data_IF_212565893808
#
_entry.id   IF_212565893808
#
_cell.length_a   1.000
_cell.length_b   1.000
_cell.length_c   1.000
_cell.angle_alpha   90.00
_cell.angle_beta   90.00
_cell.angle_gamma   90.00
#
_symmetry.space_group_name_H-M   'P 1'
#
loop_
_entity.id
_entity.type
_entity.pdbx_description
1 polymer ?
#
# COMPACT_ATOMS: atom_id res chain seq x y z
N UNK A 1 -9.62 -10.19 10.25
CA UNK A 1 -8.84 -10.19 11.53
C UNK A 1 -9.06 -8.87 12.67
N UNK A 2 -9.40 -9.17 13.53
CA UNK A 2 -10.11 -7.89 14.39
C UNK A 2 -9.27 -7.30 15.16
N UNK A 3 -9.23 -6.32 14.46
CA UNK A 3 -8.28 -4.79 14.85
C UNK A 3 -7.91 -4.56 16.34
N UNK A 4 -7.02 -4.92 17.05
CA UNK A 4 -7.27 -4.05 17.93
C UNK A 4 -7.10 -2.88 18.75
N UNK A 5 -7.73 -2.14 19.27
CA UNK A 5 -7.61 -0.89 19.91
C UNK A 5 -7.20 -0.28 20.51
N UNK A 6 -6.34 0.31 20.90
CA UNK A 6 -5.80 0.75 22.19
C UNK A 6 -6.13 2.19 22.77
N UNK A 7 -6.96 2.54 23.87
CA UNK A 7 -7.23 3.41 24.39
C UNK A 7 -6.39 4.15 25.51
N UNK A 8 -6.12 4.72 25.90
CA UNK A 8 -4.62 5.96 26.17
C UNK A 8 -5.63 7.38 27.26
N UNK A 9 -5.52 7.56 27.95
CA UNK A 9 -5.87 8.59 28.72
C UNK A 9 -5.24 9.96 28.02
N UNK A 10 -5.81 10.71 27.89
CA UNK A 10 -5.83 12.10 27.31
C UNK A 10 -4.30 13.35 28.13
N UNK A 11 -3.68 13.21 27.40
CA UNK A 11 -2.15 13.82 28.11
C UNK A 11 -2.09 14.96 27.55
N UNK A 12 -2.94 15.69 27.21
CA UNK A 12 -3.23 16.79 27.06
C UNK A 12 -1.96 17.44 25.48
N UNK A 13 -1.46 16.86 24.89
CA UNK A 13 -0.61 16.63 23.74
C UNK A 13 -1.35 16.75 22.43
N UNK A 14 -3.14 16.35 22.29
CA UNK A 14 -3.91 16.59 21.25
C UNK A 14 -3.95 18.22 21.21
N UNK A 15 -3.84 19.06 20.61
CA UNK A 15 -4.07 20.09 20.03
C UNK A 15 -5.05 20.13 18.59
N UNK A 16 -6.07 20.93 18.77
CA UNK A 16 -7.20 21.30 17.87
C UNK A 16 -8.37 21.04 17.96
N UNK A 17 -9.08 21.19 19.83
CA UNK A 17 -10.13 21.11 20.17
C UNK A 17 -10.42 22.09 21.11
N UNK A 18 -10.68 23.58 20.59
CA UNK A 18 -11.11 24.20 20.92
C UNK A 18 -12.31 24.48 21.61
N UNK A 19 -12.91 24.02 22.67
CA UNK A 19 -14.36 24.11 22.85
C UNK A 19 -14.63 25.08 24.27
N UNK A 20 -15.15 26.32 24.78
CA UNK A 20 -14.95 26.83 25.51
C UNK A 20 -15.59 26.15 26.48
N UNK A 21 -15.60 25.96 27.73
CA UNK A 21 -16.26 25.36 28.40
C UNK A 21 -17.33 25.55 28.90
N UNK A 22 -17.73 27.20 28.32
CA UNK A 22 -19.28 28.13 28.88
C UNK A 22 -19.77 27.96 28.19
N UNK A 23 -19.52 27.41 26.87
CA UNK A 23 -20.61 27.60 25.98
C UNK A 23 -21.61 26.03 26.08
N UNK A 24 -21.22 24.90 26.74
CA UNK A 24 -21.35 24.07 26.65
C UNK A 24 -22.62 23.97 28.19
N UNK A 25 -22.84 25.18 28.75
CA UNK A 25 -23.78 25.57 30.09
C UNK A 25 -24.70 25.73 29.70
N UNK A 26 -25.09 26.38 28.55
CA UNK A 26 -26.24 27.01 28.19
C UNK A 26 -27.62 26.13 27.63
N UNK A 27 -26.93 24.94 26.39
CA UNK A 27 -27.77 23.81 25.99
C UNK A 27 -28.03 22.78 26.59
N UNK A 28 -27.21 22.58 28.15
CA UNK A 28 -27.70 21.74 29.08
C UNK A 28 -28.72 21.47 30.05
N UNK A 29 -29.43 23.35 30.17
CA UNK A 29 -30.05 23.82 31.04
C UNK A 29 -31.46 23.31 30.39
N UNK A 30 -31.71 23.30 29.51
CA UNK A 30 -33.09 22.53 28.93
C UNK A 30 -33.31 21.26 29.38
N UNK A 31 -32.66 20.46 29.10
CA UNK A 31 -32.58 18.67 29.17
C UNK A 31 -32.19 18.58 30.37
N UNK A 32 -31.79 18.73 31.47
CA UNK A 32 -31.47 18.57 32.74
C UNK A 32 -32.82 18.48 33.37
N UNK A 33 -33.71 19.22 33.20
CA UNK A 33 -34.70 19.21 33.58
C UNK A 33 -36.02 18.07 33.55
N UNK A 34 -35.63 17.10 32.36
CA UNK A 34 -36.22 16.44 32.07
C UNK A 34 -36.35 15.06 32.37
N UNK A 35 -35.31 14.68 32.67
CA UNK A 35 -34.65 13.01 32.47
C UNK A 35 -33.74 12.83 33.54
N UNK A 36 -32.78 14.01 34.28
CA UNK A 36 -31.87 13.66 35.36
C UNK A 36 -30.97 12.87 35.02
N UNK A 37 -30.40 12.56 33.82
CA UNK A 37 -29.13 11.90 33.36
C UNK A 37 -28.48 12.82 32.74
N UNK A 38 -27.62 13.48 33.28
CA UNK A 38 -26.15 14.89 32.26
C UNK A 38 -25.33 13.80 31.57
N UNK A 39 -25.13 13.01 32.33
CA UNK A 39 -24.00 11.77 31.15
C UNK A 39 -24.81 11.02 30.23
N UNK A 40 -25.74 10.63 30.35
CA UNK A 40 -26.65 10.37 28.97
C UNK A 40 -26.60 11.14 27.51
N UNK A 41 -26.94 12.59 28.33
CA UNK A 41 -27.04 13.60 27.14
C UNK A 41 -25.98 14.10 26.88
N UNK A 42 -24.17 13.85 27.37
CA UNK A 42 -23.21 14.28 27.14
C UNK A 42 -22.88 13.12 26.01
N UNK A 43 -23.02 11.73 26.40
CA UNK A 43 -22.78 10.68 25.53
C UNK A 43 -23.28 10.61 23.98
N UNK A 44 -25.08 11.30 24.26
CA UNK A 44 -25.86 11.33 23.23
C UNK A 44 -24.70 12.49 22.07
N UNK A 45 -24.74 13.46 22.77
CA UNK A 45 -23.97 14.56 22.08
C UNK A 45 -22.58 14.29 21.47
N UNK A 46 -21.47 14.10 22.12
CA UNK A 46 -20.65 13.12 21.87
C UNK A 46 -20.76 12.25 20.35
N UNK A 47 -21.56 11.44 20.73
CA UNK A 47 -22.36 10.40 19.97
C UNK A 47 -22.58 10.93 18.25
N UNK A 48 -23.61 11.53 18.26
CA UNK A 48 -24.32 12.66 17.05
C UNK A 48 -23.56 13.82 16.71
N UNK A 49 -22.80 14.05 17.25
CA UNK A 49 -22.13 15.78 17.14
C UNK A 49 -23.69 16.62 18.01
N UNK A 50 -23.01 17.81 18.01
CA UNK A 50 -24.08 18.90 18.70
C UNK A 50 -24.14 20.24 17.66
N UNK A 51 -25.08 20.97 17.53
CA UNK A 51 -25.35 22.15 16.67
C UNK A 51 -24.60 23.65 18.07
N UNK A 52 -24.10 24.34 17.29
CA UNK A 52 -23.31 25.76 18.30
C UNK A 52 -24.82 26.28 18.51
N UNK A 53 -25.00 27.23 19.74
CA UNK A 53 -25.40 28.55 19.47
C UNK A 53 -25.51 29.18 17.73
N UNK A 54 -24.16 28.95 17.27
CA UNK A 54 -23.85 30.15 16.18
C UNK A 54 -24.45 29.48 14.98
N UNK A 55 -25.34 28.13 14.87
CA UNK A 55 -25.57 27.23 13.86
C UNK A 55 -24.45 26.61 13.08
N UNK A 56 -23.61 26.33 14.03
CA UNK A 56 -21.94 26.07 13.30
C UNK A 56 -22.33 24.18 13.51
N UNK A 57 -22.10 23.23 12.89
CA UNK A 57 -22.76 21.68 12.94
C UNK A 57 -21.16 21.50 13.83
N UNK A 58 -21.10 20.89 14.87
CA UNK A 58 -19.75 20.30 15.42
C UNK A 58 -20.10 18.69 15.31
N UNK A 59 -18.66 18.07 14.46
CA UNK A 59 -18.99 17.05 14.13
C UNK A 59 -19.20 15.68 15.00
N UNK A 60 -19.93 14.58 15.36
CA UNK A 60 -20.07 13.78 16.16
C UNK A 60 -19.00 12.38 16.33
N UNK A 61 -18.10 11.72 16.88
CA UNK A 61 -17.43 10.95 17.39
C UNK A 61 -17.57 9.99 16.31
N UNK A 62 -19.03 9.85 15.75
CA UNK A 62 -19.10 8.52 14.93
C UNK A 62 -18.63 9.19 13.25
N UNK A 63 -18.70 10.35 12.68
CA UNK A 63 -18.60 10.67 12.09
C UNK A 63 -17.20 11.40 11.93
N UNK A 64 -16.68 11.70 13.02
CA UNK A 64 -14.61 11.96 13.03
C UNK A 64 -14.32 10.49 13.05
N UNK A 65 -14.81 9.29 13.13
CA UNK A 65 -14.40 7.89 13.21
C UNK A 65 -14.56 7.56 11.25
N UNK A 66 -15.57 7.95 10.92
CA UNK A 66 -16.03 7.49 9.25
C UNK A 66 -14.66 8.28 8.70
N UNK A 67 -14.83 10.05 8.91
CA UNK A 67 -13.84 10.48 8.14
C UNK A 67 -12.18 9.44 8.76
N UNK A 68 -11.90 9.24 9.80
CA UNK A 68 -10.81 8.62 10.25
C UNK A 68 -10.53 7.58 9.25
N UNK A 69 -11.57 6.73 9.23
CA UNK A 69 -11.46 5.22 7.89
C UNK A 69 -11.66 5.62 6.71
N UNK A 70 -12.34 6.81 6.13
CA UNK A 70 -12.16 6.80 5.09
C UNK A 70 -10.64 7.88 4.39
N UNK A 71 -9.74 8.66 5.58
CA UNK A 71 -8.61 8.89 5.33
C UNK A 71 -7.58 7.77 5.25
N UNK A 72 -7.96 6.78 6.30
CA UNK A 72 -7.23 5.56 6.46
C UNK A 72 -7.42 4.97 4.82
N UNK A 73 -8.43 4.62 4.34
CA UNK A 73 -8.62 3.92 3.12
C UNK A 73 -8.08 5.15 2.21
N UNK A 74 -7.88 5.97 2.11
CA UNK A 74 -7.53 6.52 1.20
C UNK A 74 -6.12 6.97 1.23
N UNK A 75 -5.16 7.41 2.83
CA UNK A 75 -4.15 6.79 2.77
C UNK A 75 -3.39 5.20 2.55
N UNK A 76 -4.00 4.74 2.59
CA UNK A 76 -4.24 2.83 1.99
C UNK A 76 -3.73 3.14 0.82
N UNK A 77 -5.16 3.49 -0.16
CA UNK A 77 -5.06 3.50 -1.61
C UNK A 77 -4.04 4.34 -2.46
N UNK A 78 -3.57 5.80 -1.50
CA UNK A 78 -2.40 6.22 -2.04
C UNK A 78 -1.03 6.34 -1.66
N UNK A 79 -1.46 4.95 -0.75
CA UNK A 79 0.01 5.03 0.40
C UNK A 79 0.31 3.55 0.26
N UNK A 80 -0.06 2.96 -0.62
CA UNK A 80 0.53 1.34 -1.17
C UNK A 80 1.69 1.55 -2.00
N UNK A 81 2.82 2.07 -1.29
CA UNK A 81 4.26 1.74 -2.46
C UNK A 81 3.70 -0.43 -2.71
N UNK A 82 2.70 -0.73 -2.80
CA UNK A 82 2.37 -1.63 -3.45
C UNK A 82 1.68 -1.27 -5.08
N UNK A 83 1.43 0.18 -4.98
CA UNK A 83 0.94 0.31 -6.54
C UNK A 83 1.94 0.09 -7.48
N UNK A 84 3.42 0.98 -6.83
CA UNK A 84 4.34 0.87 -7.91
C UNK A 84 5.15 -0.50 -7.75
N UNK A 85 5.17 -0.98 -7.14
CA UNK A 85 6.09 -2.40 -6.64
C UNK A 85 4.71 -3.65 -7.35
N UNK A 86 3.83 -3.16 -7.38
CA UNK A 86 2.90 -4.01 -7.93
C UNK A 86 2.51 -3.79 -9.49
N UNK A 87 3.24 -2.86 -9.97
CA UNK A 87 3.59 -2.19 -11.61
C UNK A 87 4.79 -3.10 -12.36
N UNK A 88 5.97 -3.07 -11.04
CA UNK A 88 6.87 -3.27 -11.60
C UNK A 88 6.68 -5.34 -11.25
N UNK A 89 5.77 -5.72 -10.22
CA UNK A 89 5.79 -7.10 -10.03
C UNK A 89 4.81 -7.88 -11.52
N UNK A 90 4.20 -6.85 -11.55
CA UNK A 90 3.00 -7.47 -13.34
C UNK A 90 3.95 -7.45 -14.30
N UNK A 91 4.70 -6.12 -14.42
CA UNK A 91 6.38 -6.26 -15.66
C UNK A 91 6.76 -7.26 -15.65
N UNK A 92 7.14 -7.71 -14.35
CA UNK A 92 8.02 -9.04 -14.35
C UNK A 92 7.19 -9.89 -14.41
N UNK A 93 6.14 -10.35 -14.21
CA UNK A 93 5.44 -11.41 -14.42
C UNK A 93 5.05 -11.81 -16.42
N UNK A 94 4.81 -10.22 -16.82
CA UNK A 94 4.99 -10.15 -18.18
C UNK A 94 6.35 -10.53 -18.88
N UNK A 95 7.40 -10.47 -18.45
CA UNK A 95 8.78 -11.07 -18.85
C UNK A 95 8.60 -12.59 -18.75
N UNK A 96 8.57 -12.90 -17.65
CA UNK A 96 8.74 -14.64 -17.11
C UNK A 96 7.94 -15.11 -18.60
N UNK A 97 6.08 -14.25 -18.84
CA UNK A 97 5.88 -15.15 -19.65
C UNK A 97 6.18 -14.77 -21.20
N UNK A 98 7.19 -13.80 -21.68
CA UNK A 98 7.25 -13.60 -22.90
C UNK A 98 8.70 -14.16 -22.84
N UNK A 99 9.50 -15.10 -22.26
CA UNK A 99 10.60 -15.68 -21.96
C UNK A 99 9.87 -17.17 -22.00
N UNK A 100 8.70 -18.12 -21.56
CA UNK A 100 8.11 -19.09 -21.49
C UNK A 100 7.83 -19.02 -22.82
N UNK A 101 7.42 -17.72 -23.40
CA UNK A 101 6.81 -18.04 -25.20
C UNK A 101 7.90 -18.45 -25.75
N UNK A 102 8.98 -17.89 -25.64
CA UNK A 102 10.25 -17.74 -26.40
C UNK A 102 10.83 -19.08 -26.42
N UNK A 103 10.91 -19.68 -25.28
CA UNK A 103 11.54 -21.43 -24.73
C UNK A 103 10.95 -21.90 -26.12
N UNK A 104 9.15 -22.10 -25.86
CA UNK A 104 8.70 -22.67 -26.68
C UNK A 104 8.29 -22.48 -28.15
N UNK A 105 8.81 -21.12 -28.48
CA UNK A 105 8.85 -21.20 -29.72
C UNK A 105 10.83 -21.79 -30.00
N UNK A 106 11.06 -21.61 -29.67
CA UNK A 106 13.15 -22.23 -29.53
C UNK A 106 12.89 -23.64 -30.19
N UNK A 107 11.85 -24.54 -29.00
CA UNK A 107 11.27 -25.96 -29.04
C UNK A 107 10.68 -25.95 -30.36
N UNK A 108 9.51 -25.17 -30.89
CA UNK A 108 8.86 -25.50 -32.03
C UNK A 108 10.01 -25.67 -33.59
N UNK A 109 11.06 -24.42 -33.16
CA UNK A 109 11.55 -24.13 -35.00
C UNK A 109 12.73 -25.52 -34.75
N UNK A 110 13.43 -25.78 -33.49
CA UNK A 110 14.35 -27.09 -33.55
C UNK A 110 13.56 -28.46 -33.84
N UNK A 111 12.14 -28.34 -33.76
CA UNK A 111 11.34 -29.61 -34.07
C UNK A 111 11.26 -29.61 -35.67
N UNK A 112 10.57 -28.13 -36.14
CA UNK A 112 10.37 -28.26 -37.54
C UNK A 112 11.85 -27.95 -38.72
N UNK A 113 13.10 -27.77 -37.52
CA UNK A 113 14.37 -28.03 -38.70
C UNK A 113 14.67 -29.47 -39.40
N UNK A 114 13.46 -30.71 -38.53
CA UNK A 114 13.99 -31.71 -39.02
C UNK A 114 14.95 -32.77 -38.56
N UNK A 115 16.12 -31.91 -37.49
CA UNK A 115 16.85 -32.05 -37.01
C UNK A 115 17.13 -32.65 -35.82
N UNK A 116 16.84 -34.41 -35.29
CA UNK A 116 15.83 -34.72 -33.99
C UNK A 116 16.88 -34.72 -33.40
N UNK A 117 18.46 -34.73 -33.36
CA UNK A 117 19.09 -34.54 -32.23
C UNK A 117 19.22 -32.90 -31.98
N UNK A 118 18.53 -31.97 -32.50
CA UNK A 118 18.69 -30.74 -32.44
C UNK A 118 17.20 -30.23 -31.41
N UNK A 119 16.24 -30.76 -31.69
CA UNK A 119 15.00 -31.18 -31.72
C UNK A 119 14.94 -31.54 -29.84
N UNK A 120 15.58 -32.54 -29.57
CA UNK A 120 15.77 -33.14 -28.45
C UNK A 120 16.79 -32.40 -27.62
N UNK A 121 17.38 -32.17 -28.15
CA UNK A 121 18.11 -31.04 -27.09
C UNK A 121 17.58 -29.72 -26.52
N UNK A 122 16.68 -29.07 -27.36
CA UNK A 122 16.38 -27.99 -27.23
C UNK A 122 14.58 -28.76 -26.10
N UNK A 123 13.65 -29.53 -26.36
CA UNK A 123 13.29 -30.37 -25.73
C UNK A 123 13.75 -30.06 -23.85
N UNK A 124 14.84 -31.08 -24.06
CA UNK A 124 15.47 -30.90 -22.52
C UNK A 124 16.17 -29.63 -21.78
N UNK A 125 16.72 -28.76 -22.75
CA UNK A 125 16.85 -27.27 -22.33
C UNK A 125 15.43 -26.43 -21.74
N UNK A 126 14.71 -26.62 -22.68
CA UNK A 126 13.07 -25.71 -22.61
C UNK A 126 12.29 -26.50 -20.92
N UNK A 127 12.49 -28.00 -20.78
CA UNK A 127 12.62 -28.61 -19.60
C UNK A 127 12.86 -27.98 -17.98
N UNK A 128 14.09 -28.01 -18.55
CA UNK A 128 14.89 -27.46 -17.84
C UNK A 128 14.43 -25.73 -17.29
N UNK A 129 14.68 -24.94 -18.22
CA UNK A 129 14.10 -23.64 -17.91
C UNK A 129 12.60 -23.44 -17.55
N UNK A 130 11.61 -24.16 -17.90
CA UNK A 130 10.36 -24.23 -17.38
C UNK A 130 10.00 -24.71 -16.07
N UNK A 131 11.24 -26.03 -15.81
CA UNK A 131 11.27 -26.10 -13.82
C UNK A 131 11.93 -25.27 -13.20
N UNK A 132 12.98 -24.18 -14.09
CA UNK A 132 13.14 -23.06 -12.73
C UNK A 132 12.47 -21.91 -13.01
N UNK A 133 11.66 -21.46 -14.05
CA UNK A 133 10.32 -20.53 -14.01
C UNK A 133 9.62 -21.22 -13.28
N UNK A 134 8.93 -22.98 -12.57
CA UNK A 134 7.93 -22.71 -11.76
C UNK A 134 8.18 -22.92 -10.39
N UNK A 135 10.16 -22.87 -10.29
CA UNK A 135 9.88 -22.68 -9.29
C UNK A 135 10.62 -21.10 -8.66
N UNK A 136 10.13 -20.39 -9.23
CA UNK A 136 10.40 -18.97 -9.20
C UNK A 136 9.52 -18.62 -7.76
N UNK A 137 10.41 -17.61 -6.93
CA UNK A 137 9.68 -17.26 -5.23
C UNK A 137 8.59 -16.68 -5.60
N UNK A 138 7.24 -16.73 -4.71
CA UNK A 138 6.25 -15.32 -5.35
C UNK A 138 6.40 -14.20 -4.81
N UNK A 139 7.41 -13.60 -4.40
CA UNK A 139 7.76 -12.56 -3.40
C UNK A 139 8.83 -11.98 -4.72
N UNK A 140 8.81 -10.35 -5.31
CA UNK A 140 9.21 -9.95 -6.02
C UNK A 140 10.82 -9.96 -5.89
N UNK A 141 10.95 -9.61 -4.89
CA UNK A 141 12.60 -9.70 -4.47
C UNK A 141 13.58 -11.13 -4.61
N UNK A 142 12.50 -11.92 -4.22
CA UNK A 142 12.81 -13.39 -4.56
C UNK A 142 13.05 -13.79 -6.60
N UNK A 143 12.05 -13.08 -6.52
CA UNK A 143 11.82 -13.55 -8.61
C UNK A 143 13.02 -12.83 -9.26
N UNK A 144 13.37 -11.72 -8.77
CA UNK A 144 14.42 -10.34 -9.21
C UNK A 144 15.91 -11.16 -9.01
N UNK A 145 16.12 -11.92 -7.41
CA UNK A 145 17.34 -12.32 -7.58
C UNK A 145 17.68 -13.70 -7.95
N UNK A 146 16.77 -14.73 -8.23
CA UNK A 146 16.74 -15.56 -9.20
C UNK A 146 16.83 -15.27 -10.86
N UNK A 147 15.88 -14.30 -11.52
CA UNK A 147 16.11 -13.84 -12.39
C UNK A 147 17.67 -12.82 -12.97
N UNK A 148 18.40 -12.29 -12.40
CA UNK A 148 19.49 -11.82 -12.43
C UNK A 148 20.74 -13.27 -12.64
N UNK A 149 20.59 -14.28 -12.14
CA UNK A 149 21.61 -15.09 -12.50
C UNK A 149 20.79 -16.21 -13.46
N UNK A 150 19.55 -15.83 -14.07
CA UNK A 150 18.86 -16.66 -15.25
C UNK A 150 19.77 -16.16 -16.51
N UNK A 151 19.62 -16.94 -17.02
CA UNK A 151 20.33 -16.84 -18.94
C UNK A 151 18.65 -17.02 -19.48
N UNK A 152 18.56 -15.48 -20.26
CA UNK A 152 17.47 -15.74 -21.09
C UNK A 152 17.65 -16.49 -22.38
N UNK A 153 16.83 -17.26 -22.54
CA UNK A 153 16.30 -17.88 -24.38
C UNK A 153 16.34 -16.11 -25.38
N UNK A 154 14.95 -14.99 -24.47
CA UNK A 154 14.90 -13.93 -25.11
C UNK A 154 15.29 -13.03 -25.08
N UNK A 155 16.13 -12.01 -26.14
CA UNK A 155 16.84 -11.11 -25.99
C UNK A 155 16.42 -10.21 -25.51
N UNK A 156 14.85 -9.68 -26.18
CA UNK A 156 13.98 -8.32 -25.82
C UNK A 156 13.48 -9.08 -24.50
N UNK A 157 13.13 -10.63 -23.51
CA UNK A 157 12.81 -10.22 -22.44
C UNK A 157 13.97 -10.16 -21.39
N UNK A 158 15.12 -10.12 -21.63
CA UNK A 158 16.61 -9.79 -21.05
C UNK A 158 16.63 -7.90 -21.10
N UNK A 159 16.46 -7.51 -21.83
CA UNK A 159 16.30 -6.38 -22.48
C UNK A 159 15.31 -5.48 -21.23
N UNK A 160 13.76 -5.53 -21.48
CA UNK A 160 12.78 -5.55 -20.71
C UNK A 160 13.59 -5.89 -19.22
N UNK A 161 14.16 -6.84 -19.04
CA UNK A 161 13.72 -6.73 -17.31
C UNK A 161 15.67 -6.08 -16.60
N UNK A 162 16.57 -5.69 -17.50
CA UNK A 162 17.39 -4.31 -17.44
C UNK A 162 17.13 -3.40 -16.94
N UNK A 163 15.96 -2.70 -18.02
CA UNK A 163 15.02 -1.61 -18.34
C UNK A 163 14.52 -1.50 -16.85
N UNK A 164 13.73 -2.56 -16.40
CA UNK A 164 12.78 -2.89 -15.13
C UNK A 164 13.36 -2.47 -13.47
N UNK A 165 14.70 -3.25 -14.01
CA UNK A 165 15.65 -3.05 -12.41
C UNK A 165 16.28 -1.87 -12.52
N UNK A 166 16.54 -0.90 -13.44
CA UNK A 166 16.53 0.92 -13.13
C UNK A 166 15.63 0.98 -13.15
N UNK A 167 14.87 1.25 -13.37
CA UNK A 167 13.28 1.73 -12.58
C UNK A 167 13.18 1.21 -11.40
N UNK A 168 13.78 0.22 -10.83
CA UNK A 168 12.95 -0.25 -9.54
C UNK A 168 14.34 0.72 -8.95
N UNK A 169 15.22 0.32 -9.43
CA UNK A 169 17.01 1.63 -8.22
C UNK A 169 16.15 2.51 -8.04
N UNK A 170 16.00 3.68 -9.41
CA UNK A 170 15.24 4.86 -9.54
C UNK A 170 13.98 5.07 -8.06
N UNK A 171 13.32 4.32 -8.19
CA UNK A 171 11.97 4.40 -7.56
C UNK A 171 12.90 4.00 -5.93
N UNK A 172 13.36 3.16 -5.75
CA UNK A 172 14.26 2.66 -4.10
C UNK A 172 14.84 4.12 -3.93
N UNK A 173 15.75 4.93 -4.80
CA UNK A 173 15.86 6.45 -4.24
C UNK A 173 15.26 7.34 -4.10
N UNK A 174 14.35 7.18 -4.70
CA UNK A 174 13.10 8.55 -4.84
C UNK A 174 12.62 8.25 -3.14
N UNK A 175 11.90 6.93 -2.61
CA UNK A 175 11.53 6.86 -1.50
C UNK A 175 12.33 7.44 -0.48
N UNK A 176 13.61 6.61 -0.41
CA UNK A 176 14.64 6.78 0.83
C UNK A 176 14.86 8.37 0.73
N UNK A 177 15.03 9.13 -0.42
CA UNK A 177 15.18 10.54 -0.14
C UNK A 177 13.98 11.36 0.31
N UNK A 178 12.33 10.91 -0.01
CA UNK A 178 10.77 11.43 0.40
C UNK A 178 11.21 10.65 2.13
N UNK A 179 11.50 9.56 2.58
CA UNK A 179 11.81 9.36 3.80
C UNK A 179 12.46 10.35 5.04
N UNK A 180 13.61 10.57 4.33
CA UNK A 180 14.71 10.94 5.06
C UNK A 180 14.28 12.94 4.85
N UNK A 181 13.66 13.22 3.78
CA UNK A 181 13.05 14.56 3.43
C UNK A 181 12.03 15.42 5.02
N UNK A 182 10.73 13.92 4.61
CA UNK A 182 10.16 14.07 5.79
C UNK A 182 10.42 14.12 7.52
N UNK A 183 11.79 13.09 7.59
CA UNK A 183 12.09 12.82 8.83
C UNK A 183 12.58 14.47 9.07
N UNK A 184 13.47 14.97 8.24
CA UNK A 184 13.82 16.35 8.57
C UNK A 184 12.91 17.32 8.65
N UNK A 185 11.52 17.43 7.68
CA UNK A 185 10.84 18.27 8.28
C UNK A 185 10.14 18.19 9.35
N UNK A 186 10.13 16.91 9.67
CA UNK A 186 9.13 16.59 10.96
C UNK A 186 10.18 16.98 11.99
N UNK A 187 11.75 17.32 12.11
CA UNK A 187 12.55 17.86 12.97
C UNK A 187 12.78 19.00 13.12
N UNK A 188 12.19 20.27 12.15
CA UNK A 188 12.80 21.42 11.88
C UNK A 188 12.31 22.00 13.16
N UNK A 189 12.43 23.41 13.34
CA UNK A 189 13.24 23.74 14.50
C UNK A 189 12.01 24.52 15.29
N UNK A 190 10.53 24.24 15.36
CA UNK A 190 9.67 25.06 15.27
C UNK A 190 9.22 24.80 16.67
N UNK A 191 9.59 23.54 17.28
CA UNK A 191 9.07 22.72 18.27
C UNK A 191 10.53 22.61 19.31
N UNK A 192 11.23 23.76 19.34
CA UNK A 192 12.27 23.97 20.49
C UNK A 192 12.05 24.63 21.14
#
# INVERSE_FOLDING_TARGET
MTGRYTYSRWDGTQTGFDIEASDLFDEMSDDLLQNGDLRGALRRLMERGATDPNGERMQGLREMRQKLREARQELLDKGDPNGVFQEIADALDDIIDEERHAVEQSVMDAEKSGDERRAENARNAAMDRNFRMDMLPDDLAGKVRELQSYDFESAEAQQRFEELMDKLRDQLMQQNFEKVSSAMKNTSPEDM
#
